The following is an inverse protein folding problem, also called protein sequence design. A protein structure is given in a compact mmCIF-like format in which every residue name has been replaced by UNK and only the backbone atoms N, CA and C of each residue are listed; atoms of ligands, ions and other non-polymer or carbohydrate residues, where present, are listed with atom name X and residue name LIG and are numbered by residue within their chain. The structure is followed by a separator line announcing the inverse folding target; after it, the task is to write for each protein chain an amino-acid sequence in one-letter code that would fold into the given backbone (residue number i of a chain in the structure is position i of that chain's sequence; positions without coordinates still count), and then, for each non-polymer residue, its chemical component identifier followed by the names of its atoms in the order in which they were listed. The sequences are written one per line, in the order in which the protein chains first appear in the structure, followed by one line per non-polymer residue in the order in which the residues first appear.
data_IF_855507490784
#
_entry.id   IF_855507490784
#
_cell.length_a   1.000
_cell.length_b   1.000
_cell.length_c   1.000
_cell.angle_alpha   90.00
_cell.angle_beta   90.00
_cell.angle_gamma   90.00
#
_symmetry.space_group_name_H-M   'P 1'
#
loop_
_entity.id
_entity.type
_entity.pdbx_description
1 polymer ?
#
# COMPACT_ATOMS: atom_id res chain seq x y z
N UNK A 1 13.47 5.08 11.14
CA UNK A 1 12.88 5.34 9.42
C UNK A 1 13.84 5.14 8.80
N UNK A 2 13.96 3.74 8.11
CA UNK A 2 15.06 3.57 7.38
C UNK A 2 14.73 4.53 6.23
N UNK A 3 15.95 4.81 5.50
CA UNK A 3 15.27 5.67 4.63
C UNK A 3 14.88 5.18 3.28
N UNK A 4 14.03 5.88 2.70
CA UNK A 4 13.73 4.98 1.34
C UNK A 4 14.04 6.07 0.51
N UNK A 5 14.76 5.43 -0.97
CA UNK A 5 15.18 6.37 -2.13
C UNK A 5 14.64 6.14 -3.43
N UNK A 6 13.91 6.84 -4.27
CA UNK A 6 13.51 6.29 -5.84
C UNK A 6 15.25 5.91 -6.23
N UNK A 7 15.04 5.26 -7.96
CA UNK A 7 16.19 4.83 -8.36
C UNK A 7 16.68 6.07 -8.84
N UNK A 8 17.84 6.46 -8.94
CA UNK A 8 18.36 7.71 -9.08
C UNK A 8 18.63 7.47 -11.04
N UNK A 9 18.39 6.26 -11.69
CA UNK A 9 19.00 6.06 -12.80
C UNK A 9 17.55 5.66 -14.10
N UNK A 10 16.39 5.28 -13.44
CA UNK A 10 15.13 6.00 -13.82
C UNK A 10 14.51 7.00 -14.95
N UNK A 11 14.76 6.79 -16.27
CA UNK A 11 14.15 8.48 -16.79
C UNK A 11 12.41 8.14 -16.96
N UNK A 12 12.01 9.07 -16.64
CA UNK A 12 10.83 9.69 -17.13
C UNK A 12 9.92 9.29 -18.39
N UNK A 13 9.07 8.30 -18.36
CA UNK A 13 8.78 7.95 -20.19
C UNK A 13 7.80 9.32 -20.27
N UNK A 14 7.47 9.90 -21.99
CA UNK A 14 7.04 10.35 -22.07
C UNK A 14 6.50 10.16 -23.33
N UNK A 15 4.72 10.37 -23.45
CA UNK A 15 3.94 10.03 -24.38
C UNK A 15 3.53 11.53 -25.31
N UNK A 16 4.16 11.48 -26.43
CA UNK A 16 4.20 13.10 -26.90
C UNK A 16 4.27 14.09 -25.74
N UNK A 17 3.35 15.46 -25.17
CA UNK A 17 3.54 16.07 -24.39
C UNK A 17 3.15 15.57 -22.80
N UNK A 18 3.17 14.50 -22.89
CA UNK A 18 2.71 14.04 -21.33
C UNK A 18 4.00 13.28 -20.80
N UNK A 19 4.03 14.10 -19.51
CA UNK A 19 5.29 12.84 -19.05
C UNK A 19 4.33 11.78 -17.67
N UNK A 20 4.83 10.53 -17.60
CA UNK A 20 4.16 9.66 -16.88
C UNK A 20 4.68 9.96 -15.49
N UNK A 21 4.21 9.09 -14.56
CA UNK A 21 4.91 8.41 -13.46
C UNK A 21 5.80 7.61 -13.80
N UNK A 22 7.24 7.76 -12.41
CA UNK A 22 8.08 7.20 -12.90
C UNK A 22 7.68 5.41 -13.26
N UNK A 23 6.35 5.04 -12.78
CA UNK A 23 6.74 3.58 -11.87
C UNK A 23 5.40 3.14 -13.72
N UNK A 24 5.29 3.82 -14.68
CA UNK A 24 4.66 3.23 -15.82
C UNK A 24 5.34 3.18 -16.54
N UNK A 25 5.39 2.38 -17.45
CA UNK A 25 5.73 1.88 -18.69
C UNK A 25 4.97 1.84 -19.64
N UNK A 26 5.10 2.54 -20.86
CA UNK A 26 3.46 3.42 -21.65
C UNK A 26 3.17 2.18 -22.27
N UNK A 27 4.08 1.06 -23.07
CA UNK A 27 4.14 0.49 -24.15
C UNK A 27 3.24 0.88 -25.23
N UNK A 28 1.98 0.41 -25.79
CA UNK A 28 1.58 1.28 -27.32
C UNK A 28 0.97 2.16 -26.59
N UNK A 29 0.68 2.73 -25.82
CA UNK A 29 -0.31 3.57 -25.11
C UNK A 29 -0.55 5.45 -25.72
N UNK A 30 -1.61 5.53 -26.39
CA UNK A 30 -1.88 7.21 -26.80
C UNK A 30 -1.71 8.03 -25.57
N UNK A 31 -0.86 9.13 -26.24
CA UNK A 31 -0.98 10.31 -25.09
C UNK A 31 -2.11 11.04 -24.74
N UNK A 32 -2.37 10.85 -23.45
CA UNK A 32 -3.49 10.96 -22.71
C UNK A 32 -3.87 12.50 -22.91
N UNK A 33 -5.36 13.03 -22.70
CA UNK A 33 -5.90 13.88 -22.89
C UNK A 33 -6.01 14.55 -21.46
N UNK A 34 -4.87 15.55 -20.72
CA UNK A 34 -4.86 16.82 -20.06
C UNK A 34 -6.09 17.35 -19.91
N UNK A 35 -7.05 17.29 -18.42
CA UNK A 35 -8.20 17.73 -18.38
C UNK A 35 -9.29 16.73 -17.05
N UNK A 36 -10.50 17.26 -17.08
CA UNK A 36 -11.25 16.35 -16.69
C UNK A 36 -12.67 16.14 -17.17
N UNK A 37 -13.08 14.78 -16.70
CA UNK A 37 -14.12 13.76 -16.58
C UNK A 37 -15.52 14.49 -15.67
N UNK A 38 -16.28 14.34 -16.12
CA UNK A 38 -17.54 14.84 -14.91
C UNK A 38 -18.41 13.05 -15.36
N UNK A 39 -18.66 12.81 -13.57
CA UNK A 39 -19.60 11.69 -14.00
C UNK A 39 -20.79 12.32 -12.86
N UNK A 40 -21.88 12.22 -13.36
CA UNK A 40 -23.05 12.26 -11.98
C UNK A 40 -23.59 11.02 -11.88
N UNK A 41 -23.63 10.35 -10.46
CA UNK A 41 -23.97 9.39 -9.74
C UNK A 41 -24.91 9.65 -9.10
N UNK A 42 -26.51 8.99 -9.32
CA UNK A 42 -27.93 9.04 -8.75
C UNK A 42 -27.55 8.45 -7.69
N UNK A 43 -27.84 8.68 -6.04
CA UNK A 43 -28.04 8.50 -5.16
C UNK A 43 -28.94 7.44 -4.90
N UNK A 44 -28.88 5.81 -4.33
CA UNK A 44 -29.29 5.43 -4.26
C UNK A 44 -30.78 5.44 -2.83
N UNK A 45 -31.25 5.03 -2.80
CA UNK A 45 -32.32 5.10 -1.53
C UNK A 45 -32.67 6.96 -0.76
N UNK A 46 -31.72 6.68 0.45
CA UNK A 46 -31.22 7.56 1.02
C UNK A 46 -30.11 8.52 1.03
N UNK A 47 -29.11 7.80 -0.06
CA UNK A 47 -27.86 8.58 -0.41
C UNK A 47 -28.17 9.99 -1.52
N UNK A 48 -27.47 10.65 -0.99
CA UNK A 48 -27.24 12.00 -1.62
C UNK A 48 -26.75 11.53 -3.19
N UNK A 49 -27.06 12.60 -4.06
CA UNK A 49 -26.59 12.64 -5.72
C UNK A 49 -25.24 13.13 -5.55
N UNK A 50 -24.38 12.73 -6.14
CA UNK A 50 -22.92 13.13 -6.35
C UNK A 50 -22.17 13.46 -7.87
N UNK A 51 -21.39 13.98 -7.87
CA UNK A 51 -20.08 14.16 -8.90
C UNK A 51 -18.69 13.47 -8.57
N UNK A 52 -18.42 12.87 -9.78
CA UNK A 52 -17.08 12.23 -9.68
C UNK A 52 -16.46 13.33 -10.73
N UNK A 53 -15.37 13.60 -9.84
CA UNK A 53 -14.82 14.50 -11.32
C UNK A 53 -12.73 13.62 -11.07
N UNK A 54 -12.55 13.55 -12.42
CA UNK A 54 -11.75 12.58 -12.52
C UNK A 54 -10.41 13.54 -13.62
N UNK A 55 -9.31 14.67 -12.65
CA UNK A 55 -8.89 15.01 -13.48
C UNK A 55 -7.21 14.24 -13.90
N UNK A 56 -7.23 14.43 -15.42
CA UNK A 56 -5.56 14.21 -15.43
C UNK A 56 -4.72 14.98 -16.31
N UNK A 57 -3.59 15.32 -15.62
CA UNK A 57 -2.23 16.25 -16.02
C UNK A 57 -0.89 15.22 -16.15
N UNK A 58 -0.53 16.07 -17.12
CA UNK A 58 1.32 15.54 -16.78
C UNK A 58 2.19 15.65 -15.72
N UNK A 59 2.73 14.54 -15.22
CA UNK A 59 3.27 14.15 -13.76
C UNK A 59 3.87 15.47 -13.19
N UNK A 60 4.78 16.66 -13.93
CA UNK A 60 4.94 16.92 -13.59
C UNK A 60 3.79 18.86 -13.01
N UNK A 61 2.77 18.33 -12.49
CA UNK A 61 1.58 19.73 -12.73
C UNK A 61 0.74 18.35 -11.38
N UNK A 62 1.06 17.17 -11.34
CA UNK A 62 0.34 16.63 -10.51
C UNK A 62 0.78 17.06 -8.43
N UNK A 63 1.79 17.55 -8.84
CA UNK A 63 1.72 17.50 -6.90
C UNK A 63 0.93 18.52 -6.47
N UNK A 64 0.85 19.51 -7.50
CA UNK A 64 0.45 20.74 -7.07
C UNK A 64 -1.15 20.62 -7.15
N UNK A 65 -2.16 19.68 -7.93
CA UNK A 65 -3.12 19.50 -7.95
C UNK A 65 -3.82 18.73 -7.23
N UNK A 66 -3.03 17.69 -6.60
CA UNK A 66 -3.53 16.82 -5.43
C UNK A 66 -3.37 18.05 -4.35
N UNK A 67 -1.91 18.65 -3.58
CA UNK A 67 -2.53 19.63 -2.43
C UNK A 67 -3.71 20.91 -2.69
N UNK A 68 -3.82 21.23 -3.54
CA UNK A 68 -5.21 22.34 -3.78
C UNK A 68 -6.50 20.91 -4.20
N UNK A 69 -6.52 19.83 -4.00
CA UNK A 69 -7.63 18.89 -3.77
C UNK A 69 -7.65 18.85 -2.29
N UNK A 70 -6.67 18.11 -2.00
CA UNK A 70 -6.58 18.07 -0.22
C UNK A 70 -7.22 19.43 0.66
N UNK A 71 -6.98 20.51 -0.11
CA UNK A 71 -7.37 21.81 0.65
C UNK A 71 -8.78 21.80 1.07
N UNK A 72 -9.79 20.93 -0.02
CA UNK A 72 -11.42 20.57 0.10
C UNK A 72 -11.58 19.90 0.96
N UNK A 73 -11.40 19.07 0.95
CA UNK A 73 -11.06 17.91 2.14
C UNK A 73 -11.57 18.81 3.76
N UNK A 74 -12.15 18.63 4.64
CA UNK A 74 -12.30 19.21 6.49
C UNK A 74 -11.39 18.50 7.28
N UNK A 75 -11.46 19.55 8.00
CA UNK A 75 -10.09 19.28 9.47
C UNK A 75 -10.57 17.50 10.02
N UNK A 76 -11.34 17.09 9.39
CA UNK A 76 -11.59 15.22 9.96
C UNK A 76 -11.85 14.63 9.17
N UNK A 77 -11.03 13.57 8.53
CA UNK A 77 -10.96 12.50 7.41
C UNK A 77 -10.35 11.22 7.56
N UNK A 78 -11.25 10.11 6.67
CA UNK A 78 -10.75 8.89 6.99
C UNK A 78 -10.03 8.64 5.88
N UNK A 79 -8.68 8.16 6.36
CA UNK A 79 -7.62 7.92 4.96
C UNK A 79 -8.27 6.17 4.33
N UNK A 80 -7.52 6.52 2.65
CA UNK A 80 -7.89 5.46 2.24
C UNK A 80 -6.64 4.92 1.09
N UNK A 81 -5.88 3.57 0.83
CA UNK A 81 -5.06 3.42 0.22
C UNK A 81 -5.28 2.02 -0.57
N UNK A 82 -5.10 2.05 -2.24
CA UNK A 82 -5.06 1.31 -2.74
C UNK A 82 -3.80 1.10 -3.42
N UNK A 83 -3.89 -0.58 -3.41
CA UNK A 83 -2.86 -1.48 -4.05
C UNK A 83 -2.97 -2.51 -4.68
N UNK A 84 -2.26 -2.52 -5.72
CA UNK A 84 -2.19 -4.05 -6.48
C UNK A 84 -1.49 -5.38 -5.65
N UNK A 85 -2.62 -6.10 -5.55
CA UNK A 85 -2.65 -6.76 -4.34
C UNK A 85 -2.09 -8.11 -5.10
N UNK A 86 -1.01 -8.87 -3.83
CA UNK A 86 -0.66 -10.47 -4.11
C UNK A 86 -1.44 -11.48 -4.08
N UNK A 87 -2.58 -11.30 -3.52
CA UNK A 87 -3.85 -12.66 -3.19
C UNK A 87 -4.12 -12.95 -4.47
N UNK A 88 -4.32 -14.32 -4.69
CA UNK A 88 -5.16 -15.03 -5.92
C UNK A 88 -5.99 -14.78 -6.34
N UNK A 89 -6.79 -14.14 -5.81
CA UNK A 89 -8.76 -14.09 -6.01
C UNK A 89 -9.29 -12.15 -5.55
N UNK A 90 -8.01 -11.36 -5.62
CA UNK A 90 -8.35 -10.49 -5.71
C UNK A 90 -7.37 -9.07 -6.69
N UNK A 91 -7.61 -8.47 -7.50
CA UNK A 91 -6.79 -7.34 -8.20
C UNK A 91 -6.20 -6.60 -7.30
N UNK A 92 -7.37 -5.94 -6.14
CA UNK A 92 -6.50 -4.52 -5.81
C UNK A 92 -7.24 -4.83 -4.32
N UNK A 93 -5.77 -4.77 -3.06
CA UNK A 93 -6.64 -4.54 -1.58
C UNK A 93 -6.45 -2.63 -1.40
N UNK A 94 -7.77 -2.72 -0.96
CA UNK A 94 -7.93 -1.28 -0.11
C UNK A 94 -7.79 -1.10 1.09
N UNK A 95 -7.21 -0.63 1.97
CA UNK A 95 -6.63 -0.24 2.91
C UNK A 95 -7.65 1.54 3.78
N UNK A 96 -8.52 1.22 4.46
CA UNK A 96 -9.72 2.06 5.26
C UNK A 96 -9.29 2.61 6.10
N UNK A 97 -9.13 3.67 6.81
CA UNK A 97 -9.17 3.93 8.50
C UNK A 97 -10.11 3.48 9.10
N UNK A 98 -10.05 2.67 9.96
CA UNK A 98 -11.71 2.64 11.29
C UNK A 98 -11.45 3.83 12.04
N UNK A 99 -11.24 4.76 12.13
CA UNK A 99 -11.06 5.87 12.50
C UNK A 99 -11.32 7.27 11.66
N UNK A 100 -11.78 8.21 12.20
CA UNK A 100 -11.73 9.62 11.45
C UNK A 100 -10.28 10.39 12.21
N UNK A 101 -9.58 10.79 11.26
CA UNK A 101 -8.06 11.35 11.55
C UNK A 101 -7.79 13.11 11.42
N UNK A 102 -7.52 13.65 12.12
CA UNK A 102 -7.49 15.20 11.96
C UNK A 102 -6.27 15.38 10.59
N UNK A 103 -6.90 15.99 9.34
CA UNK A 103 -6.55 16.20 7.98
C UNK A 103 -5.12 16.79 8.17
N UNK A 104 -4.21 17.34 9.59
CA UNK A 104 -3.35 17.47 9.50
C UNK A 104 -2.36 15.99 9.81
N UNK A 105 -2.60 15.12 10.64
CA UNK A 105 -2.23 13.87 10.60
C UNK A 105 -2.11 13.28 9.13
N UNK A 106 -3.08 12.89 8.56
CA UNK A 106 -2.76 12.87 6.88
C UNK A 106 -2.01 13.47 5.80
N UNK A 107 -1.81 14.88 6.39
CA UNK A 107 -1.26 15.44 5.28
C UNK A 107 0.21 15.75 5.29
N UNK A 108 0.59 14.96 7.23
CA UNK A 108 2.08 15.20 7.78
C UNK A 108 2.53 13.52 6.89
N UNK A 109 1.52 12.43 6.46
CA UNK A 109 2.02 11.27 5.86
C UNK A 109 2.03 11.66 4.86
N UNK A 110 1.28 12.50 4.01
CA UNK A 110 1.48 12.72 2.58
C UNK A 110 2.93 13.32 2.04
N UNK A 111 3.44 14.58 2.75
CA UNK A 111 4.27 14.94 3.09
C UNK A 111 5.52 13.98 3.07
N UNK A 112 5.51 13.19 3.58
CA UNK A 112 6.62 12.41 3.94
C UNK A 112 6.98 11.25 2.75
N UNK A 113 5.50 11.00 2.14
CA UNK A 113 5.60 9.60 1.23
C UNK A 113 5.19 10.28 -0.34
N UNK A 114 5.28 11.46 -0.21
CA UNK A 114 4.54 11.83 -1.48
C UNK A 114 5.80 11.93 -2.38
N UNK A 115 6.94 11.83 -2.42
CA UNK A 115 8.00 11.07 -3.73
C UNK A 115 7.49 9.31 -4.02
N UNK A 116 7.19 8.72 -3.51
CA UNK A 116 6.94 7.18 -3.75
C UNK A 116 5.28 7.43 -4.62
N UNK A 117 3.99 8.39 -3.72
CA UNK A 117 3.20 8.30 -3.89
C UNK A 117 2.98 8.52 -5.65
N UNK A 118 3.68 9.58 -5.76
CA UNK A 118 3.62 10.02 -6.89
C UNK A 118 3.96 9.21 -7.81
N UNK A 119 4.81 8.76 -8.18
CA UNK A 119 5.85 8.14 -8.86
C UNK A 119 5.37 6.44 -9.30
N UNK A 120 5.42 5.73 -8.27
CA UNK A 120 4.93 4.60 -8.13
C UNK A 120 3.79 4.03 -8.68
N UNK A 121 3.18 3.15 -9.75
CA UNK A 121 2.09 3.23 -10.51
C UNK A 121 1.99 2.15 -9.72
N UNK A 122 1.67 1.48 -8.63
CA UNK A 122 1.08 0.06 -7.66
C UNK A 122 0.51 0.33 -6.72
N UNK A 123 0.70 1.65 -5.95
CA UNK A 123 -0.36 2.60 -4.80
C UNK A 123 -1.26 3.64 -5.54
N UNK A 124 -2.15 3.80 -4.87
CA UNK A 124 -3.58 5.34 -4.48
C UNK A 124 -3.25 5.66 -3.32
N UNK A 125 -3.77 6.54 -3.26
CA UNK A 125 -3.65 7.60 -1.82
C UNK A 125 -5.02 8.80 -2.05
N UNK A 126 -5.51 8.13 -0.82
CA UNK A 126 -6.43 9.68 -0.85
C UNK A 126 -7.27 9.75 1.11
N UNK A 127 -8.26 10.34 0.74
CA UNK A 127 -9.25 10.41 1.90
C UNK A 127 -10.44 11.28 1.42
N UNK A 128 -11.51 10.24 2.61
CA UNK A 128 -12.84 10.60 2.52
C UNK A 128 -13.14 11.05 3.67
N UNK A 129 -14.17 12.19 3.92
CA UNK A 129 -15.25 12.44 4.92
C UNK A 129 -16.85 12.68 4.83
N UNK A 130 -17.34 12.14 6.13
CA UNK A 130 -18.31 12.06 5.90
C UNK A 130 -19.50 13.04 5.96
N UNK A 131 -19.19 14.23 6.62
CA UNK A 131 -19.40 15.40 6.77
C UNK A 131 -18.98 17.17 6.24
N UNK A 132 -18.94 17.64 5.04
CA UNK A 132 -19.64 17.14 4.05
C UNK A 132 -19.17 15.90 3.86
N UNK A 133 -19.92 14.71 2.83
CA UNK A 133 -19.65 13.79 1.92
C UNK A 133 -18.37 14.26 1.28
N UNK A 134 -17.14 13.89 0.91
CA UNK A 134 -16.08 14.41 0.00
C UNK A 134 -15.29 13.21 -0.06
N UNK A 135 -14.65 13.08 -0.99
CA UNK A 135 -13.23 12.57 -1.29
C UNK A 135 -12.10 12.46 -2.01
N UNK A 136 -11.49 12.51 -1.68
CA UNK A 136 -10.33 13.94 -2.78
C UNK A 136 -8.84 11.84 -3.02
N UNK A 137 -8.70 11.25 -4.22
CA UNK A 137 -8.60 10.13 -4.54
C UNK A 137 -7.12 9.99 -5.36
N UNK A 138 -5.89 10.47 -4.75
CA UNK A 138 -4.98 10.08 -5.97
C UNK A 138 -4.53 8.25 -6.53
N UNK A 139 -5.19 8.05 -7.56
CA UNK A 139 -5.33 6.89 -8.32
C UNK A 139 -3.74 6.55 -8.30
N UNK A 140 -3.47 4.92 -8.62
CA UNK A 140 -2.10 4.12 -8.88
C UNK A 140 -1.56 4.83 -11.06
N UNK A 141 -2.90 5.01 -11.52
CA UNK A 141 -2.45 5.72 -12.75
C UNK A 141 -2.11 7.64 -12.48
N UNK A 142 -2.23 7.75 -11.50
CA UNK A 142 -2.20 9.41 -10.64
C UNK A 142 -2.86 10.34 -11.29
N UNK A 143 -4.25 9.79 -11.68
CA UNK A 143 -5.02 10.52 -12.00
C UNK A 143 -5.51 10.99 -10.40
N UNK A 144 -6.38 12.21 -10.73
CA UNK A 144 -6.78 13.05 -9.31
C UNK A 144 -8.14 12.86 -9.49
N UNK A 145 -8.86 11.89 -8.40
CA UNK A 145 -10.40 11.30 -8.18
C UNK A 145 -11.08 12.60 -7.18
N UNK A 146 -11.65 13.47 -7.03
CA UNK A 146 -12.93 13.86 -6.34
C UNK A 146 -14.37 13.61 -6.60
N UNK A 147 -14.43 13.42 -5.65
CA UNK A 147 -16.07 12.65 -5.51
C UNK A 147 -16.69 13.47 -4.53
N UNK A 148 -18.01 14.10 -4.63
CA UNK A 148 -18.48 15.40 -3.95
C UNK A 148 -19.64 15.88 -3.94
N UNK A 149 -20.40 16.61 -3.16
CA UNK A 149 -21.86 16.93 -3.41
C UNK A 149 -22.37 17.64 -4.40
N UNK A 150 -23.53 18.17 -5.05
CA UNK A 150 -24.09 18.74 -6.04
C UNK A 150 -23.21 19.94 -5.65
N UNK A 151 -23.68 20.81 -4.61
CA UNK A 151 -23.10 22.21 -4.12
C UNK A 151 -21.52 22.50 -4.24
N UNK A 152 -20.93 21.42 -4.08
CA UNK A 152 -19.39 21.83 -4.37
C UNK A 152 -19.11 21.37 -6.22
N UNK A 153 -20.12 21.60 -6.87
CA UNK A 153 -19.40 21.34 -8.43
C UNK A 153 -18.92 22.56 -8.91
N UNK A 154 -19.29 23.47 -8.20
CA UNK A 154 -19.00 25.08 -8.82
C UNK A 154 -17.24 25.28 -8.21
N UNK A 155 -17.32 25.17 -6.89
CA UNK A 155 -16.04 25.02 -6.17
C UNK A 155 -14.68 24.17 -7.05
N UNK A 156 -15.02 22.80 -7.08
CA UNK A 156 -14.35 21.71 -7.59
C UNK A 156 -13.77 22.51 -9.33
N UNK A 157 -14.96 23.00 -9.90
CA UNK A 157 -14.69 22.87 -11.23
C UNK A 157 -13.60 24.29 -11.55
N UNK A 158 -14.17 25.47 -10.28
CA UNK A 158 -12.96 26.64 -10.09
C UNK A 158 -11.24 26.26 -10.29
N UNK A 159 -11.51 25.16 -8.85
CA UNK A 159 -10.03 24.95 -8.35
C UNK A 159 -9.71 24.38 -9.78
N UNK A 160 -10.23 23.30 -10.71
CA UNK A 160 -9.54 22.65 -11.95
C UNK A 160 -9.37 23.79 -12.87
N UNK A 161 -10.14 24.87 -13.20
CA UNK A 161 -9.85 25.80 -13.87
C UNK A 161 -8.94 26.93 -14.00
N UNK A 162 -8.02 26.80 -12.56
CA UNK A 162 -6.99 27.79 -12.04
C UNK A 162 -5.72 26.51 -12.59
N UNK A 163 -6.33 25.14 -12.18
CA UNK A 163 -4.92 24.32 -13.03
C UNK A 163 -4.81 24.66 -14.28
N UNK A 164 -5.74 25.01 -15.12
CA UNK A 164 -6.02 25.49 -16.65
C UNK A 164 -6.53 24.37 -17.26
N UNK A 165 -7.21 23.14 -16.71
CA UNK A 165 -8.40 22.13 -16.98
C UNK A 165 -9.45 22.26 -17.32
N UNK A 166 -9.80 21.87 -18.73
CA UNK A 166 -11.28 22.25 -19.07
C UNK A 166 -11.97 20.34 -18.75
N UNK A 167 -13.45 20.40 -19.34
CA UNK A 167 -14.29 19.19 -19.34
C UNK A 167 -13.31 18.69 -21.01
N UNK A 168 -13.25 17.39 -20.47
CA UNK A 168 -12.75 16.54 -21.74
C UNK A 168 -13.99 15.15 -21.81
N UNK A 169 -13.73 14.83 -23.05
CA UNK A 169 -14.69 14.00 -23.07
C UNK A 169 -14.11 12.40 -22.55
N UNK A 170 -12.86 11.91 -22.68
CA UNK A 170 -11.83 11.15 -21.98
C UNK A 170 -10.77 11.70 -21.89
N UNK A 171 -9.83 11.52 -20.50
CA UNK A 171 -8.56 11.61 -20.40
C UNK A 171 -7.78 10.60 -20.47
N UNK A 172 -7.79 9.19 -20.20
CA UNK A 172 -7.43 8.36 -20.65
C UNK A 172 -7.93 7.60 -21.96
N UNK A 173 -7.75 7.19 -23.44
CA UNK A 173 -8.39 6.47 -24.56
C UNK A 173 -8.85 5.12 -24.14
N UNK A 174 -10.07 4.74 -24.18
CA UNK A 174 -10.28 3.81 -24.12
C UNK A 174 -9.77 3.01 -25.47
N UNK A 175 -8.85 2.36 -25.25
CA UNK A 175 -9.05 0.91 -26.52
C UNK A 175 -10.17 0.29 -26.72
N UNK A 176 -11.22 0.53 -27.51
CA UNK A 176 -12.17 0.07 -27.85
C UNK A 176 -12.43 -1.59 -27.76
N UNK A 177 -13.29 -2.33 -26.73
CA UNK A 177 -13.40 -3.66 -26.37
C UNK A 177 -11.97 -4.43 -25.52
N UNK A 178 -12.98 -3.82 -24.12
CA UNK A 178 -12.97 -5.05 -22.91
C UNK A 178 -11.21 -5.50 -22.61
N UNK A 179 -10.15 -4.96 -23.37
CA UNK A 179 -8.41 -5.10 -23.20
C UNK A 179 -7.95 -4.65 -21.82
N UNK A 180 -7.62 -4.62 -21.46
CA UNK A 180 -6.67 -3.71 -20.44
C UNK A 180 -5.94 -2.31 -20.75
N UNK A 181 -5.05 -1.55 -20.42
CA UNK A 181 -3.93 -1.02 -20.88
C UNK A 181 -2.69 -1.86 -21.76
N UNK A 182 -3.16 -3.08 -22.50
CA UNK A 182 -2.67 -4.54 -22.51
C UNK A 182 -0.87 -4.44 -22.74
N UNK A 183 -0.61 -3.32 -22.81
CA UNK A 183 1.26 -3.02 -23.14
C UNK A 183 1.64 -2.54 -22.26
N UNK A 184 1.01 -1.62 -21.32
CA UNK A 184 1.63 -0.74 -20.25
C UNK A 184 2.09 -1.94 -19.53
N UNK A 185 3.10 -1.01 -18.53
CA UNK A 185 3.80 -2.02 -17.39
C UNK A 185 4.04 -1.37 -15.97
N UNK A 186 3.48 -1.99 -15.10
CA UNK A 186 4.04 -1.54 -13.98
C UNK A 186 6.01 -1.44 -14.02
N UNK A 187 6.43 -0.85 -13.29
CA UNK A 187 8.12 -0.98 -13.09
C UNK A 187 8.28 -0.45 -11.17
N UNK A 188 9.12 -0.92 -10.67
CA UNK A 188 9.52 -0.44 -9.29
C UNK A 188 10.52 0.32 -9.74
N UNK A 189 10.11 1.13 -8.70
CA UNK A 189 10.59 2.86 -8.46
C UNK A 189 11.43 3.23 -7.38
N UNK A 190 11.72 2.16 -6.35
CA UNK A 190 12.12 2.17 -5.01
C UNK A 190 13.73 1.68 -5.30
N UNK A 191 14.62 2.17 -4.66
CA UNK A 191 16.19 1.56 -4.55
C UNK A 191 16.28 0.93 -3.56
N UNK A 192 16.40 -0.61 -4.67
CA UNK A 192 16.36 -1.73 -3.38
C UNK A 192 18.40 -2.31 -3.40
N UNK A 193 18.98 -1.69 -2.61
CA UNK A 193 20.39 -1.95 -2.66
C UNK A 193 20.69 -2.94 -1.95
N UNK A 194 20.34 -3.40 -1.09
CA UNK A 194 20.46 -4.71 0.25
C UNK A 194 19.06 -5.17 0.64
N UNK A 195 18.81 -6.24 1.59
CA UNK A 195 17.87 -6.63 2.09
C UNK A 195 17.23 -5.51 3.15
N UNK A 196 17.86 -4.59 3.63
CA UNK A 196 17.73 -4.14 4.11
C UNK A 196 17.18 -2.23 3.98
N UNK A 197 16.83 -2.29 2.46
CA UNK A 197 16.25 -1.43 1.97
C UNK A 197 14.82 -1.13 1.66
N UNK A 198 14.34 -0.10 2.25
CA UNK A 198 12.57 -0.43 2.10
C UNK A 198 12.12 -0.47 1.19
N UNK A 199 11.22 -1.37 1.04
CA UNK A 199 10.38 -1.87 -0.13
C UNK A 199 9.13 -0.99 -0.42
N UNK A 200 8.39 -1.36 -0.97
CA UNK A 200 6.78 -0.90 -0.70
C UNK A 200 5.79 -1.24 0.73
N UNK A 201 6.30 -2.58 0.85
CA UNK A 201 5.47 -3.36 1.50
C UNK A 201 5.70 -2.60 3.23
N UNK A 202 7.15 -2.54 2.85
CA UNK A 202 7.50 -1.67 4.30
C UNK A 202 7.05 -0.31 4.57
N UNK A 203 6.86 0.26 3.48
CA UNK A 203 6.19 1.72 3.27
C UNK A 203 5.01 1.67 3.55
N UNK A 204 3.72 0.68 3.00
CA UNK A 204 2.82 0.35 3.35
C UNK A 204 2.34 0.11 4.59
N UNK A 205 3.44 -0.63 5.20
CA UNK A 205 2.69 -1.20 6.46
C UNK A 205 2.99 -0.07 7.40
N UNK A 206 4.08 0.89 7.29
CA UNK A 206 3.97 2.26 7.72
C UNK A 206 3.21 3.06 8.03
N UNK A 207 2.19 3.22 6.64
CA UNK A 207 1.39 3.89 6.08
C UNK A 207 -0.11 3.67 7.10
N UNK A 208 -0.06 2.39 7.30
CA UNK A 208 -1.41 1.46 7.85
C UNK A 208 -1.15 1.61 8.96
N UNK A 209 0.19 1.98 9.73
CA UNK A 209 0.24 2.49 11.35
C UNK A 209 0.15 3.72 11.79
N UNK A 210 0.79 4.42 10.46
CA UNK A 210 0.13 6.29 10.66
C UNK A 210 -0.85 6.68 10.61
N UNK A 211 -1.80 6.04 9.52
CA UNK A 211 -2.68 5.89 9.31
C UNK A 211 -4.07 5.33 9.67
N UNK A 212 -3.77 4.30 10.60
CA UNK A 212 -4.43 3.18 11.47
C UNK A 212 -5.71 2.84 10.36
N UNK A 213 -4.58 2.27 9.31
CA UNK A 213 -5.61 1.64 8.13
C UNK A 213 -6.12 0.32 7.87
N UNK A 214 -6.49 -0.47 7.88
CA UNK A 214 -7.41 -2.01 7.96
C UNK A 214 -7.66 -2.54 6.55
N UNK A 215 -7.61 -3.32 6.42
CA UNK A 215 -7.70 -4.14 5.01
C UNK A 215 -9.38 -4.12 4.45
N UNK A 216 -9.98 -3.51 3.76
CA UNK A 216 -11.42 -3.37 3.70
C UNK A 216 -12.18 -4.33 3.08
N UNK A 217 -12.52 -5.49 3.68
CA UNK A 217 -12.46 -6.97 3.52
C UNK A 217 -13.73 -7.32 4.73
N UNK A 218 -14.59 -8.18 4.21
CA UNK A 218 -15.60 -8.47 5.35
C UNK A 218 -14.56 -9.61 6.11
N UNK A 219 -13.92 -9.81 7.25
CA UNK A 219 -13.25 -10.80 7.69
C UNK A 219 -13.92 -12.50 7.91
N UNK A 220 -15.20 -12.15 8.04
CA UNK A 220 -15.94 -13.75 7.87
C UNK A 220 -16.69 -14.19 6.77
N UNK A 221 -16.01 -13.25 5.49
CA UNK A 221 -16.68 -14.17 4.11
C UNK A 221 -14.95 -14.53 3.84
N UNK A 222 -15.15 -15.78 2.76
CA UNK A 222 -14.16 -15.96 1.85
C UNK A 222 -14.40 -16.02 0.63
N UNK A 223 -14.75 -14.65 -0.26
CA UNK A 223 -15.35 -14.56 -1.43
C UNK A 223 -14.12 -13.93 -2.08
N UNK A 224 -13.84 -14.20 -3.68
CA UNK A 224 -13.14 -13.86 -4.75
C UNK A 224 -13.51 -12.59 -4.97
N UNK A 225 -13.38 -11.60 -5.91
CA UNK A 225 -13.68 -10.40 -6.06
C UNK A 225 -14.85 -10.18 -7.13
N UNK A 226 -15.65 -11.31 -7.27
CA UNK A 226 -17.51 -11.50 -8.36
C UNK A 226 -17.84 -11.52 -7.51
N UNK A 227 -18.19 -11.95 -5.86
CA UNK A 227 -18.63 -12.51 -4.70
C UNK A 227 -18.67 -13.95 -4.61
N UNK A 228 -17.88 -14.42 -5.45
CA UNK A 228 -17.95 -16.10 -5.37
C UNK A 228 -17.77 -16.68 -4.19
N UNK A 229 -18.31 -17.59 -3.29
CA UNK A 229 -17.64 -18.42 -2.21
C UNK A 229 -16.71 -19.52 -2.56
N UNK A 230 -15.51 -19.06 -2.13
CA UNK A 230 -14.37 -20.11 -2.21
C UNK A 230 -14.36 -21.08 -1.29
N UNK A 231 -14.79 -20.84 -0.32
CA UNK A 231 -14.50 -22.24 0.91
C UNK A 231 -13.21 -22.40 1.24
N UNK A 232 -12.72 -23.22 1.25
CA UNK A 232 -11.38 -22.85 2.12
C UNK A 232 -10.18 -23.18 1.11
N UNK A 233 -9.40 -22.27 1.14
CA UNK A 233 -8.32 -21.50 0.43
C UNK A 233 -6.83 -21.83 1.19
N UNK A 234 -5.28 -21.77 0.52
CA UNK A 234 -4.40 -21.54 1.20
C UNK A 234 -4.31 -20.35 1.33
N UNK A 235 -3.64 -19.66 2.72
CA UNK A 235 -2.91 -18.76 3.14
C UNK A 235 -1.56 -18.89 2.89
N UNK A 236 -1.04 -17.52 2.98
CA UNK A 236 0.27 -17.23 3.55
C UNK A 236 0.16 -15.76 4.36
N UNK A 237 0.47 -15.72 5.64
CA UNK A 237 0.02 -14.52 6.22
C UNK A 237 1.80 -14.40 6.97
N UNK A 238 2.31 -13.51 7.00
CA UNK A 238 3.85 -12.78 7.69
C UNK A 238 3.01 -11.87 9.02
N UNK A 239 3.84 -12.18 10.16
CA UNK A 239 3.42 -11.46 11.07
C UNK A 239 4.80 -10.94 11.43
N UNK A 240 4.81 -9.26 12.19
CA UNK A 240 5.81 -8.69 13.07
C UNK A 240 5.93 -9.48 14.16
N UNK A 241 6.58 -9.73 14.95
CA UNK A 241 6.84 -10.11 16.14
C UNK A 241 7.85 -9.96 17.02
N UNK A 242 7.90 -9.03 18.47
CA UNK A 242 9.05 -8.93 18.85
C UNK A 242 9.11 -10.20 20.49
N UNK A 243 10.12 -10.42 20.79
CA UNK A 243 10.58 -11.29 21.64
C UNK A 243 10.12 -11.04 22.99
N UNK A 244 9.51 -12.38 23.38
CA UNK A 244 8.55 -12.36 25.06
C UNK A 244 9.65 -11.61 25.33
N UNK A 245 10.80 -12.00 25.61
CA UNK A 245 11.93 -11.39 26.53
C UNK A 245 13.45 -11.50 26.02
N UNK A 246 13.96 -9.81 26.00
CA UNK A 246 14.82 -9.87 25.13
C UNK A 246 15.95 -8.44 25.50
N UNK A 247 16.11 -7.64 23.89
CA UNK A 247 16.14 -6.70 23.43
C UNK A 247 15.27 -6.38 22.61
N UNK A 248 14.48 -5.17 22.96
CA UNK A 248 12.70 -4.99 22.48
C UNK A 248 13.40 -4.09 20.91
N UNK A 249 14.70 -4.06 20.41
CA UNK A 249 15.16 -3.63 19.16
C UNK A 249 15.46 -4.78 18.14
N UNK A 250 15.35 -6.24 18.99
CA UNK A 250 15.24 -7.41 18.20
C UNK A 250 13.35 -7.68 18.17
N UNK A 251 13.56 -8.15 16.40
CA UNK A 251 12.20 -8.77 16.40
C UNK A 251 12.26 -10.36 15.14
N UNK A 252 11.24 -11.05 14.78
CA UNK A 252 11.17 -11.59 13.75
C UNK A 252 9.83 -11.78 12.85
N UNK A 253 10.08 -12.04 11.52
CA UNK A 253 8.88 -11.91 10.74
C UNK A 253 8.73 -13.56 10.69
N UNK A 254 7.24 -13.80 10.91
CA UNK A 254 6.56 -15.08 10.85
C UNK A 254 6.08 -15.43 10.06
N UNK A 255 6.28 -16.37 8.94
CA UNK A 255 5.84 -16.94 7.83
C UNK A 255 4.95 -18.30 8.25
N UNK A 256 3.33 -17.88 8.26
CA UNK A 256 2.63 -18.88 8.43
C UNK A 256 2.04 -19.44 6.99
N UNK A 257 2.26 -20.94 6.62
CA UNK A 257 1.23 -21.39 5.78
C UNK A 257 -0.24 -22.08 6.08
N UNK A 258 -1.51 -21.77 5.51
CA UNK A 258 -2.29 -22.65 6.00
C UNK A 258 -3.60 -22.54 5.27
N UNK A 259 -4.79 -23.33 5.76
CA UNK A 259 -5.85 -23.51 5.41
C UNK A 259 -6.94 -23.14 6.24
N UNK A 260 -8.09 -21.57 5.62
CA UNK A 260 -8.62 -21.36 6.62
C UNK A 260 -9.80 -21.34 5.48
N UNK A 261 -10.96 -20.63 5.73
CA UNK A 261 -12.25 -20.68 5.07
C UNK A 261 -12.77 -19.12 5.32
N UNK A 262 -11.91 -18.18 5.98
CA UNK A 262 -11.73 -16.91 6.17
C UNK A 262 -10.58 -15.95 6.67
N UNK A 263 -10.77 -14.88 6.34
CA UNK A 263 -9.48 -13.92 6.97
C UNK A 263 -9.60 -14.14 9.10
N UNK A 264 -11.00 -14.30 9.40
CA UNK A 264 -11.02 -14.63 10.72
C UNK A 264 -10.35 -15.86 11.06
N UNK A 265 -10.79 -16.83 10.35
CA UNK A 265 -10.27 -18.33 10.90
C UNK A 265 -8.51 -18.31 11.14
N UNK A 266 -8.33 -17.29 9.76
CA UNK A 266 -6.42 -17.49 9.89
C UNK A 266 -6.05 -16.37 11.15
N UNK A 267 -6.97 -15.44 11.80
CA UNK A 267 -6.30 -14.48 12.63
C UNK A 267 -6.35 -15.21 14.23
N UNK A 268 -7.26 -16.29 14.44
CA UNK A 268 -7.60 -17.27 14.87
C UNK A 268 -6.89 -18.20 15.26
N UNK A 269 -6.29 -19.05 13.84
CA UNK A 269 -5.55 -19.82 13.94
C UNK A 269 -3.86 -19.36 14.30
N UNK A 270 -3.05 -18.19 13.81
CA UNK A 270 -2.09 -17.62 14.40
C UNK A 270 -2.24 -16.99 15.93
N UNK A 271 -3.20 -16.58 16.04
CA UNK A 271 -3.13 -16.68 17.57
C UNK A 271 -3.62 -17.34 18.56
N UNK A 272 -3.92 -18.49 18.26
CA UNK A 272 -3.93 -20.06 18.79
C UNK A 272 -2.14 -20.32 18.99
N UNK A 273 -1.39 -20.15 17.53
CA UNK A 273 -0.18 -21.07 17.62
C UNK A 273 0.71 -20.24 18.23
N UNK A 274 0.39 -18.71 18.42
CA UNK A 274 1.31 -17.38 19.40
C UNK A 274 1.30 -17.95 20.47
N UNK A 275 0.18 -17.76 21.09
CA UNK A 275 -0.27 -17.98 22.92
C UNK A 275 0.42 -20.02 23.22
N UNK A 276 0.91 -20.54 22.58
CA UNK A 276 1.26 -21.77 22.63
C UNK A 276 3.26 -21.70 22.52
N UNK A 277 3.87 -20.77 22.00
CA UNK A 277 5.07 -20.51 22.05
C UNK A 277 5.19 -19.45 22.82
N UNK A 278 6.89 -19.42 23.05
CA UNK A 278 6.57 -18.54 24.78
C UNK A 278 7.81 -17.80 24.00
N UNK A 279 8.71 -17.82 22.38
CA UNK A 279 9.58 -16.72 22.09
C UNK A 279 9.18 -15.80 21.42
N UNK A 280 8.20 -15.27 20.95
CA UNK A 280 7.48 -14.42 20.00
C UNK A 280 6.23 -13.68 20.83
N UNK A 281 6.22 -12.39 20.57
CA UNK A 281 4.78 -11.86 21.01
C UNK A 281 4.29 -10.78 19.72
N UNK A 282 3.20 -11.60 19.15
CA UNK A 282 2.54 -10.97 17.62
C UNK A 282 2.89 -9.84 18.07
N UNK A 283 3.17 -8.43 17.15
CA UNK A 283 2.91 -7.21 17.45
C UNK A 283 2.02 -7.00 16.11
N UNK A 284 2.06 -7.16 15.21
CA UNK A 284 1.24 -6.49 14.16
C UNK A 284 1.23 -7.59 12.41
N UNK A 285 0.26 -7.58 12.20
CA UNK A 285 -0.13 -8.39 10.89
C UNK A 285 0.60 -7.37 9.98
N UNK A 286 1.67 -8.54 8.99
CA UNK A 286 2.42 -7.52 7.97
C UNK A 286 1.94 -7.49 6.77
N UNK A 287 1.28 -8.67 6.12
CA UNK A 287 0.52 -9.58 4.95
C UNK A 287 -0.39 -10.68 4.99
N UNK A 288 -1.26 -10.85 4.61
CA UNK A 288 -2.46 -11.79 4.54
C UNK A 288 -2.29 -11.87 2.86
N UNK A 289 -2.77 -13.19 2.69
CA UNK A 289 -2.85 -13.34 0.79
C UNK A 289 -3.36 -14.81 0.80
N UNK A 290 -4.21 -14.78 0.22
CA UNK A 290 -4.31 -15.91 -0.36
C UNK A 290 -3.52 -16.32 -1.55
N UNK A 291 -3.08 -17.43 -1.34
CA UNK A 291 -2.06 -18.15 -2.58
C UNK A 291 -2.28 -19.36 -3.48
N UNK A 292 -1.82 -18.74 -4.68
CA UNK A 292 -2.29 -20.05 -5.25
C UNK A 292 -1.72 -21.24 -5.17
N UNK A 293 -2.24 -22.18 -5.48
CA UNK A 293 -1.91 -23.79 -4.49
C UNK A 293 -0.75 -23.89 -5.43
N UNK A 294 0.13 -23.56 -6.61
CA UNK A 294 1.36 -24.02 -7.26
C UNK A 294 2.50 -22.56 -6.63
N UNK A 295 1.82 -21.44 -5.66
CA UNK A 295 2.87 -20.63 -5.11
C UNK A 295 2.97 -21.43 -3.92
N UNK A 296 2.94 -22.51 -3.61
CA UNK A 296 3.32 -23.22 -2.09
C UNK A 296 5.00 -23.56 -2.13
N UNK A 297 5.56 -23.35 -0.67
CA UNK A 297 6.71 -23.93 -0.66
C UNK A 297 6.84 -25.27 -1.13
N UNK A 298 7.56 -25.72 -1.73
CA UNK A 298 8.62 -27.41 -1.79
C UNK A 298 8.19 -28.26 -0.86
N UNK A 299 8.49 -27.23 0.52
CA UNK A 299 7.92 -28.25 1.98
C UNK A 299 6.29 -29.05 1.71
N UNK A 300 5.80 -28.20 1.11
CA UNK A 300 4.02 -28.10 1.04
C UNK A 300 3.49 -29.11 -0.68
N UNK A 301 4.73 -29.27 -1.08
CA UNK A 301 4.21 -29.88 -2.25
C UNK A 301 3.40 -31.00 -2.44
N UNK A 302 3.22 -31.61 -1.30
CA UNK A 302 2.46 -32.71 -1.43
C UNK A 302 1.15 -32.29 -0.30
N UNK A 303 0.85 -31.22 -0.26
CA UNK A 303 -0.64 -30.71 0.53
C UNK A 303 -1.48 -30.21 -0.63
N UNK A 304 -2.89 -31.65 -0.42
CA UNK A 304 -3.89 -31.60 -0.56
C UNK A 304 -4.74 -30.13 -1.41
N UNK A 305 -4.89 -30.29 -2.60
CA UNK A 305 -5.91 -28.88 -3.75
C UNK A 305 -6.99 -29.08 -2.65
N UNK A 306 -7.87 -29.73 -1.78
CA UNK A 306 -9.47 -30.04 -1.33
C UNK A 306 -8.98 -29.77 0.20
N UNK A 307 -9.31 -29.37 0.95
CA UNK A 307 -9.54 -29.53 2.28
C UNK A 307 -10.66 -29.23 3.17
N UNK A 308 -10.99 -30.08 4.00
CA UNK A 308 -12.56 -29.77 4.91
C UNK A 308 -12.23 -29.06 6.53
N UNK A 309 -10.88 -28.88 6.77
CA UNK A 309 -10.23 -28.04 8.12
C UNK A 309 -9.52 -26.83 7.75
N UNK A 310 -9.90 -26.59 8.60
CA UNK A 310 -8.59 -25.14 9.03
C UNK A 310 -7.28 -25.96 9.92
N UNK A 311 -5.91 -25.34 9.06
CA UNK A 311 -5.02 -26.31 9.73
C UNK A 311 -3.60 -25.11 9.24
N UNK A 312 -2.81 -24.78 10.23
CA UNK A 312 -1.15 -24.27 9.94
C UNK A 312 -0.70 -25.70 9.93
N UNK A 313 -0.06 -25.41 8.50
CA UNK A 313 1.08 -26.37 8.04
C UNK A 313 2.40 -26.66 7.89
N UNK A 314 2.67 -25.39 7.90
CA UNK A 314 4.11 -24.70 8.19
C UNK A 314 4.39 -23.22 8.69
N UNK A 315 5.22 -22.88 9.03
CA UNK A 315 5.34 -21.74 10.23
C UNK A 315 7.29 -21.22 10.07
N UNK A 316 7.76 -20.52 9.48
CA UNK A 316 9.27 -20.01 9.46
C UNK A 316 9.13 -18.57 9.81
N UNK A 317 10.29 -18.80 10.57
CA UNK A 317 10.72 -17.63 11.39
C UNK A 317 12.00 -17.16 11.01
N UNK A 318 12.24 -15.88 10.72
CA UNK A 318 13.39 -15.16 9.98
C UNK A 318 13.45 -13.79 11.24
N UNK A 319 14.55 -14.26 12.12
CA UNK A 319 14.62 -12.94 13.26
C UNK A 319 15.67 -11.97 12.83
N UNK A 320 15.40 -10.85 12.83
CA UNK A 320 16.43 -9.52 13.00
C UNK A 320 16.97 -9.18 14.15
N UNK A 321 17.85 -9.16 14.33
CA UNK A 321 18.10 -8.17 15.30
C UNK A 321 18.93 -6.55 14.97
N UNK A 322 18.68 -5.78 15.91
CA UNK A 322 19.46 -4.20 15.43
C UNK A 322 20.67 -4.61 16.31
N UNK A 323 21.87 -4.25 14.89
CA UNK A 323 22.91 -3.96 15.47
C UNK A 323 22.84 -2.34 16.48
N UNK A 324 23.23 -3.27 17.72
CA UNK A 324 24.19 -2.14 18.79
C UNK A 324 25.37 -1.58 17.79
N UNK A 325 25.12 -0.22 17.89
CA UNK A 325 26.13 0.81 17.43
C UNK A 325 27.73 -0.33 17.18
N UNK A 326 28.43 -0.03 16.23
CA UNK A 326 29.78 -0.43 16.57
C UNK A 326 31.09 0.57 17.01
N UNK A 327 30.94 0.79 18.57
CA UNK A 327 31.51 1.17 19.38
C UNK A 327 32.03 0.78 20.48
N UNK A 328 32.62 -0.48 20.46
CA UNK A 328 33.56 -0.85 21.15
C UNK A 328 34.74 -1.70 20.86
N UNK A 329 35.24 -1.76 19.78
CA UNK A 329 36.65 -2.15 19.32
C UNK A 329 37.35 -0.88 19.83
N UNK A 330 38.01 -0.99 21.36
CA UNK A 330 38.26 0.35 22.04
C UNK A 330 38.87 0.25 23.39
N UNK A 331 39.13 -1.15 23.82
CA UNK A 331 39.40 -1.68 25.40
C UNK A 331 41.16 -1.70 24.83
N UNK A 332 42.21 -1.21 25.33
CA UNK A 332 43.57 -1.80 24.82
C UNK A 332 43.47 -2.81 26.53
N UNK A 333 44.25 -3.36 25.62
CA UNK A 333 45.13 -4.53 26.86
C UNK A 333 46.05 -3.42 27.60
N UNK A 334 46.06 -3.81 28.99
CA UNK A 334 46.55 -3.58 29.52
C UNK A 334 47.68 -4.07 30.42
N UNK A 335 48.42 -4.67 29.41
CA UNK A 335 49.75 -5.53 29.61
C UNK A 335 50.72 -5.37 28.36
N UNK A 336 50.98 -4.06 27.65
CA UNK A 336 51.90 -4.01 27.25
C UNK A 336 52.80 -2.91 28.30
N UNK A 337 53.64 -3.41 29.43
CA UNK A 337 54.61 -2.31 29.67
C UNK A 337 56.02 -3.39 29.84
N UNK A 338 56.27 -2.76 27.87
CA UNK A 338 57.54 -3.15 28.20
C UNK A 338 58.27 -1.68 28.36
N UNK A 339 59.14 -1.16 29.83
CA UNK A 339 59.92 0.08 30.47
C UNK A 339 61.17 -0.31 30.68
N UNK A 340 62.03 -1.16 30.13
CA UNK A 340 64.12 -0.93 30.19
C UNK A 340 64.16 -0.88 31.64
N UNK A 341 64.88 -1.64 31.57
CA UNK A 341 66.57 -1.81 31.93
C UNK A 341 67.09 -1.48 33.26
N UNK A 342 68.33 -2.85 33.00
CA UNK A 342 69.58 -2.67 34.01
C UNK A 342 70.10 -3.84 33.71
N UNK A 343 71.34 -3.92 32.87
CA UNK A 343 72.81 -3.96 33.39
C UNK A 343 73.57 -4.36 31.89
#
# INVERSE_FOLDING_TARGET
MREFRLQQELSRYRVGGFALPLGIIPGDMIEPVQGYTVTYNAGEHEEPDTYTFHAVVSHERIMRLVNDAFELLPDSVIPIIEIGSRDAYRSLDVYVSQIELPIQEFMESWHRYKAVLLEDASIGIGANSNEPYLEVFLDCWKGVAIHAPLEMRQSIETLLAEHGLEEVQSTWQDNAEGDDVTHSGVREVLEIVDDESADLDELLHRLREELALDLNIDPESNCDETGRELGMTLWQAVIVAEPTAGDPSEGAYLTFWMTASSLRQVEELIDQAMQVQDVWVCESLYSVDRMAFDERPDDLADLPLVRSEAQIHFVEVDPWASRATPEQEGARDPFDEDDDGTA
#
